data_IF_983251167379
#
_entry.id   IF_983251167379
#
_cell.length_a   1.000
_cell.length_b   1.000
_cell.length_c   1.000
_cell.angle_alpha   90.00
_cell.angle_beta   90.00
_cell.angle_gamma   90.00
#
_symmetry.space_group_name_H-M   'P 1'
#
loop_
_entity.id
_entity.type
_entity.pdbx_description
1 polymer ?
#
# COMPACT_ATOMS: atom_id res chain seq x y z
N UNK A 1 12.37 -5.94 -71.58
CA UNK A 1 11.03 -5.36 -71.43
C UNK A 1 10.12 -6.70 -70.53
N UNK A 2 9.02 -6.56 -69.68
CA UNK A 2 8.37 -7.21 -68.91
C UNK A 2 8.57 -8.74 -68.23
N UNK A 3 8.49 -8.50 -67.08
CA UNK A 3 7.73 -8.90 -65.95
C UNK A 3 6.94 -9.36 -66.17
N UNK A 4 6.37 -10.79 -65.89
CA UNK A 4 4.96 -10.64 -65.01
C UNK A 4 4.95 -11.87 -63.66
N UNK A 5 4.96 -10.85 -62.89
CA UNK A 5 5.12 -11.03 -61.51
C UNK A 5 3.46 -11.83 -61.38
N UNK A 6 3.75 -13.21 -60.96
CA UNK A 6 2.39 -13.88 -60.51
C UNK A 6 2.50 -13.79 -59.13
N UNK A 7 1.64 -13.18 -58.18
CA UNK A 7 1.86 -12.94 -56.26
C UNK A 7 1.27 -14.37 -56.14
N UNK A 8 2.08 -14.96 -55.95
CA UNK A 8 1.41 -16.25 -54.44
C UNK A 8 0.29 -15.71 -53.50
N UNK A 9 -0.67 -15.20 -53.08
CA UNK A 9 -1.34 -15.18 -52.49
C UNK A 9 -1.38 -16.33 -50.96
N UNK A 10 -0.42 -16.23 -50.24
CA UNK A 10 -0.62 -16.85 -49.55
C UNK A 10 -1.45 -16.22 -47.94
N UNK A 11 -2.50 -16.49 -48.23
CA UNK A 11 -3.71 -16.81 -47.50
C UNK A 11 -3.79 -17.55 -46.31
N UNK A 12 -2.90 -18.52 -46.42
CA UNK A 12 -2.37 -19.93 -45.25
C UNK A 12 -3.21 -19.23 -43.75
N UNK A 13 -4.32 -19.57 -43.75
CA UNK A 13 -5.20 -19.63 -42.19
C UNK A 13 -4.43 -21.07 -41.94
N UNK A 14 -3.47 -21.21 -40.91
CA UNK A 14 -3.33 -22.25 -40.12
C UNK A 14 -3.94 -22.04 -38.61
N UNK A 15 -4.74 -22.71 -39.01
CA UNK A 15 -5.74 -23.27 -37.89
C UNK A 15 -5.04 -23.98 -37.17
N UNK A 16 -3.87 -23.71 -36.19
CA UNK A 16 -3.50 -24.24 -34.93
C UNK A 16 -4.05 -25.16 -34.07
N UNK A 17 -4.62 -25.99 -33.72
CA UNK A 17 -4.89 -27.03 -32.81
C UNK A 17 -3.99 -26.54 -31.52
N UNK A 18 -4.89 -26.25 -30.54
CA UNK A 18 -4.39 -25.91 -28.89
C UNK A 18 -3.04 -27.06 -28.86
N UNK A 19 -3.16 -28.36 -29.05
CA UNK A 19 -2.64 -29.23 -29.15
C UNK A 19 -0.72 -29.33 -29.69
N UNK A 20 -0.89 -28.42 -30.69
CA UNK A 20 0.28 -28.44 -31.18
C UNK A 20 1.48 -27.41 -30.65
N UNK A 21 0.77 -26.18 -30.03
CA UNK A 21 1.29 -25.23 -29.57
C UNK A 21 1.73 -25.61 -28.19
N UNK A 22 1.68 -26.62 -27.52
CA UNK A 22 1.90 -27.36 -25.96
C UNK A 22 3.08 -27.99 -26.51
N UNK A 23 3.28 -28.71 -27.63
CA UNK A 23 4.63 -29.82 -27.81
C UNK A 23 5.51 -29.09 -28.31
N UNK A 24 5.95 -27.76 -28.67
CA UNK A 24 6.24 -26.81 -29.58
C UNK A 24 6.96 -26.47 -27.79
N UNK A 25 6.32 -25.75 -26.78
CA UNK A 25 6.91 -25.63 -25.53
C UNK A 25 7.42 -26.49 -25.17
N UNK A 26 7.61 -27.60 -25.31
CA UNK A 26 7.81 -28.49 -24.29
C UNK A 26 9.40 -29.50 -25.02
N UNK A 27 9.82 -29.15 -26.31
CA UNK A 27 10.64 -29.30 -27.33
C UNK A 27 11.56 -28.18 -26.82
N UNK A 28 11.12 -27.05 -26.84
CA UNK A 28 12.43 -26.27 -26.35
C UNK A 28 12.98 -26.09 -24.81
N UNK A 29 11.83 -26.29 -23.77
CA UNK A 29 12.22 -26.78 -22.70
C UNK A 29 13.25 -27.90 -22.55
N UNK A 30 13.25 -28.47 -23.22
CA UNK A 30 14.07 -30.36 -23.63
C UNK A 30 15.30 -29.81 -23.72
N UNK A 31 15.69 -28.74 -25.00
CA UNK A 31 16.53 -28.38 -25.70
C UNK A 31 17.71 -27.40 -24.77
N UNK A 32 16.70 -26.62 -24.09
CA UNK A 32 17.69 -25.82 -22.57
C UNK A 32 18.26 -26.48 -21.91
N UNK A 33 17.70 -27.43 -21.37
CA UNK A 33 18.43 -28.64 -20.38
C UNK A 33 19.23 -29.20 -20.24
N UNK A 34 20.06 -29.82 -21.75
CA UNK A 34 20.81 -30.32 -22.10
C UNK A 34 21.65 -29.47 -22.42
N UNK A 35 21.76 -27.92 -22.48
CA UNK A 35 22.66 -27.19 -22.58
C UNK A 35 23.42 -26.74 -20.86
N UNK A 36 22.56 -26.90 -19.72
CA UNK A 36 23.64 -26.75 -18.96
C UNK A 36 24.39 -27.96 -18.33
N UNK A 37 24.31 -29.44 -19.37
CA UNK A 37 25.01 -29.98 -18.80
C UNK A 37 26.94 -30.05 -19.43
N UNK A 38 26.63 -29.37 -20.22
CA UNK A 38 28.30 -28.79 -21.17
C UNK A 38 29.32 -27.95 -20.69
N UNK A 39 28.84 -27.07 -19.39
CA UNK A 39 29.85 -26.12 -19.34
C UNK A 39 31.14 -26.87 -17.68
N UNK A 40 31.50 -28.17 -17.77
CA UNK A 40 32.26 -28.23 -17.29
C UNK A 40 33.48 -28.60 -18.31
N UNK A 41 33.86 -27.84 -19.15
CA UNK A 41 34.87 -28.39 -19.59
C UNK A 41 36.19 -27.97 -19.26
N UNK A 42 37.32 -28.52 -18.58
CA UNK A 42 38.36 -28.54 -17.57
C UNK A 42 39.64 -28.81 -18.97
N UNK A 43 39.70 -27.84 -19.28
CA UNK A 43 40.75 -28.04 -20.35
C UNK A 43 42.18 -27.45 -20.06
N UNK A 44 43.08 -27.81 -19.43
CA UNK A 44 44.50 -27.92 -19.48
C UNK A 44 45.06 -29.08 -19.17
N UNK A 45 45.90 -29.74 -20.07
CA UNK A 45 46.47 -31.38 -20.33
C UNK A 45 48.05 -31.17 -20.02
N UNK A 46 48.88 -31.16 -19.43
CA UNK A 46 49.71 -31.79 -19.74
C UNK A 46 51.22 -31.08 -20.32
N UNK A 47 52.15 -30.99 -19.02
CA UNK A 47 53.69 -31.12 -19.54
C UNK A 47 54.36 -32.26 -18.00
N UNK A 48 54.87 -33.00 -18.45
CA UNK A 48 55.32 -33.94 -17.01
C UNK A 48 56.97 -33.75 -17.20
N UNK A 49 57.57 -33.55 -15.83
CA UNK A 49 58.73 -33.24 -15.95
C UNK A 49 60.05 -32.84 -15.97
N UNK A 50 60.39 -31.81 -14.61
CA UNK A 50 61.64 -32.17 -14.12
C UNK A 50 62.01 -31.04 -12.75
N UNK A 51 62.70 -31.73 -11.90
CA UNK A 51 62.70 -31.07 -10.91
C UNK A 51 63.47 -29.69 -10.25
N UNK A 52 62.88 -29.25 -9.01
CA UNK A 52 63.21 -28.37 -7.77
C UNK A 52 63.76 -26.85 -8.49
N UNK A 53 63.09 -26.03 -7.77
CA UNK A 53 63.37 -25.16 -6.45
C UNK A 53 62.55 -24.13 -5.50
N UNK A 54 62.06 -24.60 -4.31
CA UNK A 54 61.36 -23.71 -3.63
C UNK A 54 61.35 -22.14 -4.31
N UNK A 55 60.57 -21.60 -4.43
CA UNK A 55 60.48 -20.38 -4.26
C UNK A 55 58.85 -19.67 -3.82
N UNK A 56 59.05 -19.22 -2.26
CA UNK A 56 57.75 -19.25 -1.89
C UNK A 56 57.18 -17.56 -2.41
N UNK A 57 56.22 -18.02 -2.95
CA UNK A 57 54.75 -16.77 -3.31
C UNK A 57 53.74 -16.79 -2.90
N UNK A 58 53.24 -16.59 -1.47
CA UNK A 58 52.32 -16.21 -1.25
C UNK A 58 51.71 -15.27 -1.74
N UNK A 59 51.00 -15.51 -2.73
CA UNK A 59 50.37 -14.75 -3.98
C UNK A 59 48.92 -14.81 -3.41
N UNK A 60 48.21 -15.34 -2.38
CA UNK A 60 46.91 -15.44 -2.18
C UNK A 60 45.94 -14.10 -2.73
N UNK A 61 45.79 -13.82 -4.05
CA UNK A 61 44.63 -13.33 -4.33
C UNK A 61 43.61 -13.08 -3.52
N UNK A 62 43.02 -12.84 -3.10
CA UNK A 62 41.65 -12.79 -2.08
C UNK A 62 40.68 -12.77 -3.73
N UNK A 63 40.02 -13.53 -4.38
CA UNK A 63 38.74 -13.19 -5.30
C UNK A 63 37.82 -12.89 -4.47
N UNK A 64 37.60 -11.71 -3.98
CA UNK A 64 36.47 -11.29 -3.42
C UNK A 64 35.43 -11.41 -4.28
N UNK A 65 34.93 -12.21 -4.28
CA UNK A 65 33.51 -13.11 -4.95
C UNK A 65 32.37 -11.98 -4.41
N UNK A 66 32.70 -10.73 -4.87
CA UNK A 66 31.62 -9.21 -5.14
C UNK A 66 30.27 -10.33 -5.09
N UNK A 67 29.26 -11.35 -4.51
CA UNK A 67 28.15 -11.61 -5.49
C UNK A 67 27.61 -10.55 -5.59
N UNK A 68 26.64 -10.61 -6.65
CA UNK A 68 25.92 -9.02 -7.46
C UNK A 68 24.56 -9.46 -6.49
N UNK A 69 24.31 -7.81 -5.94
CA UNK A 69 23.00 -8.02 -5.18
C UNK A 69 21.97 -6.38 -5.75
N UNK A 70 20.86 -6.58 -5.64
CA UNK A 70 19.62 -5.24 -5.89
C UNK A 70 19.33 -5.41 -3.87
N UNK A 71 19.45 -3.82 -3.62
CA UNK A 71 18.34 -3.33 -3.02
C UNK A 71 16.60 -2.67 -2.97
N UNK A 72 15.87 -3.60 -2.69
CA UNK A 72 14.84 -3.22 -3.51
C UNK A 72 13.55 -2.60 -2.11
N UNK A 73 13.30 -1.31 -1.92
CA UNK A 73 12.30 -0.59 -1.43
C UNK A 73 10.77 -0.91 -1.38
N UNK A 74 10.15 -1.36 -0.44
CA UNK A 74 8.68 -1.72 -0.28
C UNK A 74 8.19 -0.48 0.19
N UNK A 75 8.17 0.51 -0.74
CA UNK A 75 6.92 1.69 0.13
C UNK A 75 6.17 2.02 0.98
N UNK A 76 5.86 2.55 2.01
CA UNK A 76 4.67 2.38 3.15
C UNK A 76 4.01 3.79 2.72
N UNK A 77 2.96 3.60 2.29
CA UNK A 77 1.74 4.73 1.92
C UNK A 77 0.72 4.93 3.10
N UNK A 78 0.72 5.96 3.81
CA UNK A 78 0.06 6.39 4.57
C UNK A 78 -1.11 7.50 4.06
N UNK A 79 -2.33 7.70 4.86
CA UNK A 79 -3.21 8.60 4.60
C UNK A 79 -3.78 8.86 5.73
N UNK A 80 -3.78 10.24 6.33
CA UNK A 80 -4.46 10.29 7.08
C UNK A 80 -5.81 11.26 7.05
N UNK A 81 -7.19 10.84 7.47
CA UNK A 81 -8.16 12.37 7.52
C UNK A 81 -8.61 12.51 8.41
N UNK A 82 -9.27 13.91 9.01
CA UNK A 82 -9.66 14.28 10.03
C UNK A 82 -8.58 15.37 10.51
N UNK A 83 -8.74 15.87 11.57
CA UNK A 83 -7.73 17.37 12.10
C UNK A 83 -7.46 16.95 13.29
N UNK A 84 -6.22 15.75 13.44
CA UNK A 84 -5.86 15.72 14.54
C UNK A 84 -5.09 17.01 15.14
N UNK A 85 -5.13 17.04 16.48
CA UNK A 85 -4.30 18.65 16.82
C UNK A 85 -2.61 17.95 17.13
N UNK A 86 -2.89 16.74 17.23
CA UNK A 86 -1.17 16.24 17.43
C UNK A 86 -0.99 14.86 16.50
N UNK A 87 0.34 14.82 16.09
CA UNK A 87 0.60 13.36 14.77
C UNK A 87 1.05 12.45 15.67
N UNK A 88 0.12 11.34 15.26
CA UNK A 88 -0.21 10.16 15.96
C UNK A 88 1.19 8.82 15.14
N UNK A 89 1.64 8.16 15.73
CA UNK A 89 2.58 6.86 15.45
C UNK A 89 1.79 5.96 14.77
N UNK A 90 1.97 5.55 13.65
CA UNK A 90 1.45 4.52 12.88
C UNK A 90 2.74 3.49 12.32
N UNK A 91 2.43 2.00 12.67
CA UNK A 91 3.57 1.12 12.72
C UNK A 91 2.65 0.30 12.04
N UNK A 92 3.78 -0.49 10.96
CA UNK A 92 3.27 -1.54 10.03
C UNK A 92 4.06 -2.72 9.88
N UNK A 93 3.89 -3.55 9.39
CA UNK A 93 5.16 -5.32 9.64
C UNK A 93 4.84 -5.44 8.50
N UNK A 94 5.78 -6.08 7.61
CA UNK A 94 6.15 -6.54 6.73
C UNK A 94 6.56 -7.92 7.20
N UNK A 95 5.77 -9.04 6.82
CA UNK A 95 5.33 -10.54 6.74
C UNK A 95 6.13 -11.63 5.26
N UNK A 96 7.36 -11.97 5.79
CA UNK A 96 7.08 -13.76 4.66
C UNK A 96 6.50 -14.52 4.84
N UNK A 97 5.82 -14.59 3.52
CA UNK A 97 4.99 -15.60 3.25
C UNK A 97 5.46 -17.10 3.05
N UNK A 98 7.10 -17.04 2.67
CA UNK A 98 7.95 -18.42 2.48
C UNK A 98 8.94 -17.75 3.42
N UNK A 99 9.00 -18.94 4.31
CA UNK A 99 10.63 -18.71 5.52
C UNK A 99 11.55 -18.52 4.97
N UNK A 100 11.81 -19.12 3.80
CA UNK A 100 13.09 -19.00 3.00
C UNK A 100 13.33 -17.06 1.94
N UNK A 101 12.37 -16.59 1.96
CA UNK A 101 12.62 -15.49 1.59
C UNK A 101 13.19 -14.53 2.51
N UNK A 102 14.09 -13.56 1.76
CA UNK A 102 14.80 -13.02 2.32
C UNK A 102 14.00 -11.66 3.38
N UNK A 103 14.71 -11.51 4.24
CA UNK A 103 13.84 -10.20 5.18
C UNK A 103 14.68 -8.91 5.58
N UNK A 104 14.04 -8.17 5.83
CA UNK A 104 14.53 -6.50 6.40
C UNK A 104 15.11 -7.11 7.44
N UNK A 105 16.11 -5.68 7.73
CA UNK A 105 16.51 -6.17 9.06
C UNK A 105 15.37 -5.28 10.02
N UNK A 106 15.22 -4.45 9.74
CA UNK A 106 13.96 -3.71 10.69
C UNK A 106 12.45 -4.47 9.33
N UNK A 107 11.38 -5.19 10.01
CA UNK A 107 10.67 -6.27 9.52
C UNK A 107 9.11 -4.73 10.17
N UNK A 108 9.71 -4.11 11.16
CA UNK A 108 8.33 -3.09 11.78
C UNK A 108 8.98 -1.69 11.32
N UNK A 109 8.14 -1.07 10.36
CA UNK A 109 8.64 0.59 10.38
C UNK A 109 7.67 1.48 10.78
N UNK A 110 7.52 2.66 11.67
CA UNK A 110 6.72 3.49 11.64
C UNK A 110 7.11 5.17 11.09
N UNK A 111 5.38 5.27 10.77
CA UNK A 111 5.05 6.71 10.35
C UNK A 111 4.64 7.67 11.37
N UNK A 112 5.22 8.90 11.37
CA UNK A 112 4.35 10.21 11.99
C UNK A 112 4.21 11.35 11.09
N UNK A 113 2.73 11.35 10.78
CA UNK A 113 2.03 12.82 10.34
C UNK A 113 2.78 12.67 8.59
N UNK A 114 3.07 12.84 7.96
CA UNK A 114 3.21 13.24 6.58
C UNK A 114 4.79 12.27 6.17
N UNK A 115 5.09 11.81 7.56
CA UNK A 115 6.58 11.26 6.97
C UNK A 115 6.46 10.06 6.11
N UNK A 116 7.70 9.26 4.89
CA UNK A 116 7.13 8.44 4.13
C UNK A 116 7.96 7.54 5.11
N UNK A 117 7.90 6.06 4.78
CA UNK A 117 8.65 5.26 5.06
C UNK A 117 9.05 3.94 3.78
N UNK A 118 9.76 2.90 4.10
CA UNK A 118 9.81 1.76 2.98
C UNK A 118 10.42 0.61 4.07
N UNK A 119 10.51 -0.65 3.66
CA UNK A 119 11.40 -1.77 4.01
C UNK A 119 12.81 -2.04 3.13
N UNK A 120 13.29 -1.75 3.57
CA UNK A 120 14.66 -2.54 2.58
C UNK A 120 15.18 -3.81 2.45
N UNK A 121 14.96 -4.31 1.56
CA UNK A 121 15.67 -5.74 1.26
C UNK A 121 16.59 -6.32 0.25
N UNK A 122 17.62 -6.48 0.74
CA UNK A 122 18.65 -7.67 -0.61
C UNK A 122 18.22 -8.35 -0.75
N UNK A 123 18.27 -8.45 -2.09
CA UNK A 123 18.33 -10.08 -2.87
C UNK A 123 19.64 -10.08 -3.74
N UNK A 124 20.02 -11.53 -4.02
CA UNK A 124 21.05 -12.05 -4.54
C UNK A 124 21.07 -12.72 -5.53
N UNK A 125 19.16 -13.29 -6.10
CA UNK A 125 18.59 -14.60 -7.35
C UNK A 125 17.34 -13.78 -7.70
N UNK A 126 17.57 -13.98 -8.95
CA UNK A 126 16.12 -13.70 -9.51
C UNK A 126 15.33 -15.30 -9.49
N UNK A 127 13.69 -14.43 -9.34
CA UNK A 127 12.87 -15.08 -8.66
C UNK A 127 11.63 -14.13 -7.96
N UNK A 128 10.31 -15.12 -7.56
CA UNK A 128 9.71 -14.06 -6.68
C UNK A 128 9.10 -14.62 -5.61
N UNK A 129 8.95 -13.39 -4.97
CA UNK A 129 9.45 -13.40 -3.41
C UNK A 129 7.68 -12.98 -2.99
N UNK A 130 7.38 -13.37 -1.94
CA UNK A 130 5.96 -13.48 -1.33
C UNK A 130 5.76 -13.04 -0.46
N UNK A 131 5.42 -11.98 0.08
CA UNK A 131 5.31 -11.01 1.22
C UNK A 131 4.15 -10.78 1.54
N UNK A 132 3.50 -10.11 2.56
CA UNK A 132 2.33 -9.81 3.40
C UNK A 132 2.72 -8.27 4.36
N UNK A 133 2.24 -6.97 3.94
CA UNK A 133 2.44 -5.55 4.32
C UNK A 133 1.01 -5.61 5.13
N UNK A 134 1.13 -5.33 6.54
CA UNK A 134 -0.30 -4.81 7.20
C UNK A 134 0.24 -3.76 7.92
N UNK A 135 -0.92 -2.95 8.51
CA UNK A 135 -0.59 -1.70 9.66
C UNK A 135 -1.20 -2.74 11.20
N UNK A 136 0.09 -2.10 12.00
CA UNK A 136 -0.46 -3.12 13.57
C UNK A 136 -1.03 -1.97 13.72
N UNK A 137 -2.47 -2.40 15.03
CA UNK A 137 -3.38 -1.63 15.57
C UNK A 137 -2.23 -1.07 16.61
N UNK A 138 -3.29 0.43 16.81
CA UNK A 138 -2.78 0.81 17.94
C UNK A 138 -3.58 1.61 19.08
N UNK A 139 -3.72 2.03 19.57
CA UNK A 139 -4.42 3.01 21.44
C UNK A 139 -4.43 4.01 20.94
N UNK A 140 -4.45 4.68 20.27
CA UNK A 140 -4.57 6.35 20.40
C UNK A 140 -6.32 6.88 20.36
N UNK A 141 -6.68 7.60 21.19
CA UNK A 141 -8.10 7.69 21.46
C UNK A 141 -8.44 8.29 20.31
N UNK A 142 -9.99 8.52 19.88
CA UNK A 142 -10.47 8.66 18.61
C UNK A 142 -9.33 8.58 17.30
N UNK A 143 -8.64 7.42 17.38
CA UNK A 143 -8.00 7.11 15.95
C UNK A 143 -9.13 5.80 15.12
N UNK A 144 -9.41 5.66 14.38
CA UNK A 144 -9.49 4.33 13.80
C UNK A 144 -8.12 3.80 12.99
N UNK A 145 -7.78 2.71 12.88
CA UNK A 145 -6.92 2.15 12.34
C UNK A 145 -7.42 1.26 11.22
N UNK A 146 -6.25 1.56 9.86
CA UNK A 146 -6.65 0.60 8.88
C UNK A 146 -6.16 -0.72 9.55
N UNK A 147 -7.15 -1.84 8.42
CA UNK A 147 -7.48 -3.37 9.08
C UNK A 147 -7.14 -3.56 7.59
N UNK A 148 -6.58 -3.40 6.57
CA UNK A 148 -6.29 -3.97 5.47
C UNK A 148 -5.08 -4.61 5.37
N UNK A 149 -4.84 -5.88 4.76
CA UNK A 149 -3.40 -6.24 4.80
C UNK A 149 -3.06 -6.22 3.03
N UNK A 150 -2.16 -6.14 2.29
CA UNK A 150 -1.87 -6.13 0.78
C UNK A 150 -1.24 -7.22 0.76
N UNK A 151 -1.10 -8.24 0.24
CA UNK A 151 0.08 -9.48 -0.70
C UNK A 151 0.97 -8.89 -1.64
N UNK A 152 2.01 -8.99 -1.56
CA UNK A 152 3.06 -8.35 -2.52
C UNK A 152 3.74 -9.82 -2.72
N UNK A 153 4.05 -9.72 -4.41
CA UNK A 153 4.91 -9.97 -5.11
C UNK A 153 6.21 -8.89 -5.74
N UNK A 154 7.03 -9.69 -5.31
CA UNK A 154 8.35 -9.07 -5.70
C UNK A 154 9.20 -9.95 -7.05
N UNK A 155 9.58 -9.61 -7.87
CA UNK A 155 10.08 -9.97 -8.98
C UNK A 155 11.63 -9.65 -9.09
N UNK A 156 12.26 -10.74 -8.87
CA UNK A 156 13.90 -10.16 -9.04
C UNK A 156 13.60 -10.87 -10.71
N UNK A 157 14.38 -9.92 -11.46
CA UNK A 157 15.00 -10.40 -12.90
C UNK A 157 16.25 -10.36 -13.09
N UNK A 158 17.19 -10.66 -14.00
CA UNK A 158 18.83 -10.53 -14.75
C UNK A 158 18.25 -9.73 -15.79
N UNK A 159 18.47 -8.60 -16.42
CA UNK A 159 18.14 -7.71 -16.88
C UNK A 159 19.46 -8.68 -18.39
N UNK A 160 19.29 -8.75 -19.61
CA UNK A 160 20.23 -9.66 -19.97
C UNK A 160 20.70 -8.77 -21.32
N UNK A 161 20.92 -7.54 -20.81
CA UNK A 161 21.35 -6.39 -21.91
C UNK A 161 22.71 -5.76 -21.13
N UNK A 162 22.00 -5.85 -19.51
CA UNK A 162 23.41 -5.19 -18.81
C UNK A 162 24.20 -6.35 -17.72
N UNK A 163 23.46 -7.61 -17.91
CA UNK A 163 23.52 -8.45 -16.96
C UNK A 163 23.69 -8.22 -15.52
N UNK A 164 22.33 -7.00 -14.97
CA UNK A 164 22.44 -6.93 -14.10
C UNK A 164 20.63 -7.27 -13.10
N UNK A 165 20.60 -7.56 -11.99
CA UNK A 165 19.52 -7.83 -11.06
C UNK A 165 18.44 -6.43 -11.36
N UNK A 166 17.29 -6.70 -11.56
CA UNK A 166 16.27 -5.66 -11.85
C UNK A 166 15.10 -6.56 -10.89
N UNK A 167 14.33 -5.44 -10.23
CA UNK A 167 12.73 -5.72 -10.06
C UNK A 167 11.13 -4.97 -10.08
N UNK A 168 10.48 -5.85 -9.51
CA UNK A 168 9.24 -4.76 -10.13
C UNK A 168 8.40 -5.86 -8.84
N UNK A 169 7.69 -4.68 -8.29
CA UNK A 169 6.62 -4.72 -7.21
C UNK A 169 5.53 -4.67 -7.59
N UNK A 170 4.68 -6.40 -7.45
CA UNK A 170 3.18 -5.80 -7.77
C UNK A 170 2.22 -6.37 -5.79
N UNK A 171 1.04 -5.44 -5.54
CA UNK A 171 0.82 -5.60 -4.92
C UNK A 171 -0.77 -6.20 -4.90
N UNK A 172 -1.83 -6.54 -4.32
CA UNK A 172 -2.54 -7.14 -3.99
C UNK A 172 -3.92 -7.00 -2.59
N UNK A 173 -5.35 -6.62 -3.07
CA UNK A 173 -5.76 -6.32 -1.87
C UNK A 173 -6.20 -8.33 -1.30
N UNK A 174 -7.42 -7.71 -0.57
CA UNK A 174 -7.47 -8.90 -0.28
C UNK A 174 -8.84 -9.96 -1.09
N UNK A 175 -9.04 -9.19 -2.28
CA UNK A 175 -10.08 -9.81 -3.17
C UNK A 175 -9.03 -10.33 -4.22
N UNK A 176 -7.39 -10.07 -4.32
CA UNK A 176 -7.16 -10.85 -5.20
C UNK A 176 -6.66 -9.77 -6.51
N UNK A 177 -7.19 -8.23 -6.11
CA UNK A 177 -7.09 -7.21 -7.15
C UNK A 177 -5.85 -6.72 -7.58
N UNK A 178 -5.50 -6.03 -8.46
CA UNK A 178 -4.02 -5.60 -8.55
C UNK A 178 -4.15 -4.34 -7.89
N UNK A 179 -3.33 -3.62 -6.88
CA UNK A 179 -3.86 -2.17 -5.99
C UNK A 179 -2.75 -1.20 -5.81
N UNK A 180 -2.33 -0.18 -6.12
CA UNK A 180 -1.47 0.41 -5.05
C UNK A 180 -1.35 0.50 -3.43
N UNK A 181 -1.02 -0.23 -2.64
CA UNK A 181 -1.26 -0.36 -1.62
C UNK A 181 -1.36 1.23 -0.54
N UNK A 182 -2.94 1.64 0.35
CA UNK A 182 -2.50 2.35 0.61
C UNK A 182 -3.40 2.50 2.16
N UNK A 183 -2.58 2.98 3.20
CA UNK A 183 -2.98 2.55 4.61
C UNK A 183 -4.17 3.77 5.12
N UNK A 184 -5.18 3.88 5.17
CA UNK A 184 -6.18 4.56 5.54
C UNK A 184 -6.52 5.10 6.82
N UNK A 185 -6.02 5.25 7.63
CA UNK A 185 -6.21 6.07 9.08
C UNK A 185 -7.08 7.23 9.39
N UNK A 186 -8.31 7.23 10.33
CA UNK A 186 -9.33 8.36 10.49
C UNK A 186 -9.36 8.99 11.60
N UNK A 187 -8.81 10.42 12.01
CA UNK A 187 -8.96 10.45 13.58
C UNK A 187 -10.09 11.07 13.15
N UNK A 188 -11.18 11.04 14.97
CA UNK A 188 -12.61 11.39 14.76
C UNK A 188 -12.89 12.35 15.79
N UNK A 189 -12.90 13.72 16.13
CA UNK A 189 -12.77 14.18 17.23
C UNK A 189 -14.15 13.90 18.40
N UNK A 190 -13.33 13.98 19.48
CA UNK A 190 -14.60 13.73 20.50
C UNK A 190 -16.06 14.84 20.50
N UNK A 191 -16.72 14.05 20.24
CA UNK A 191 -18.47 15.36 20.28
C UNK A 191 -17.99 16.29 21.51
N UNK A 192 -17.92 17.86 20.65
CA UNK A 192 -18.35 18.09 22.30
C UNK A 192 -19.68 18.38 23.01
N UNK A 193 -19.44 17.49 23.94
CA UNK A 193 -20.65 17.66 25.29
C UNK A 193 -20.89 19.15 24.78
N UNK A 194 -22.64 19.04 24.71
CA UNK A 194 -23.32 20.34 24.55
C UNK A 194 -23.56 20.26 25.76
N UNK A 195 -22.80 21.16 26.78
CA UNK A 195 -23.40 21.74 27.68
C UNK A 195 -24.38 22.42 27.33
N UNK A 196 -25.69 21.98 27.32
CA UNK A 196 -27.03 22.39 28.17
C UNK A 196 -26.71 23.59 28.53
N UNK A 197 -26.40 24.97 28.01
CA UNK A 197 -26.51 26.05 28.70
C UNK A 197 -28.72 26.37 28.88
N UNK A 198 -28.70 25.35 30.04
CA UNK A 198 -30.19 25.85 30.95
C UNK A 198 -29.87 27.46 30.80
N UNK A 199 -29.83 28.53 29.99
CA UNK A 199 -30.27 29.72 30.29
C UNK A 199 -31.51 29.72 31.51
N UNK A 200 -31.01 30.14 32.33
CA UNK A 200 -32.10 30.30 33.38
C UNK A 200 -32.79 31.68 33.36
N UNK A 201 -33.28 32.12 32.28
CA UNK A 201 -34.26 33.15 32.47
C UNK A 201 -34.50 33.09 33.53
N UNK A 202 -34.03 33.81 34.44
CA UNK A 202 -34.58 33.91 36.03
C UNK A 202 -35.55 35.27 36.03
N UNK A 203 -36.86 35.15 34.68
CA UNK A 203 -37.58 35.47 35.27
C UNK A 203 -38.87 34.76 36.46
N UNK A 204 -38.03 34.68 37.61
CA UNK A 204 -38.96 34.37 38.63
C UNK A 204 -39.97 35.31 38.63
N UNK A 205 -40.65 35.24 37.59
CA UNK A 205 -42.13 35.95 37.94
C UNK A 205 -43.26 35.58 38.75
N UNK A 206 -42.71 36.18 40.20
CA UNK A 206 -44.20 35.67 40.77
C UNK A 206 -45.05 35.49 40.41
N UNK A 207 -45.93 34.81 40.37
CA UNK A 207 -47.06 34.76 39.99
C UNK A 207 -48.42 35.69 40.25
N UNK A 208 -48.13 36.30 41.54
CA UNK A 208 -48.50 37.36 42.46
C UNK A 208 -48.48 38.32 41.10
N UNK A 209 -47.46 38.63 40.68
CA UNK A 209 -47.22 39.94 39.54
C UNK A 209 -47.83 39.48 38.11
N UNK A 210 -48.27 38.42 37.91
CA UNK A 210 -48.99 38.02 36.50
C UNK A 210 -50.58 38.39 37.16
N UNK A 211 -51.14 37.87 38.13
CA UNK A 211 -52.56 38.30 38.64
C UNK A 211 -52.84 40.26 38.91
N UNK A 212 -51.71 40.88 38.80
CA UNK A 212 -52.54 42.01 38.41
C UNK A 212 -52.27 42.85 37.44
N UNK A 213 -51.54 42.48 36.52
CA UNK A 213 -51.48 42.95 35.58
C UNK A 213 -52.71 42.39 34.46
N UNK A 214 -53.41 41.01 34.88
CA UNK A 214 -55.22 40.77 33.98
C UNK A 214 -56.30 41.67 34.53
N UNK A 215 -55.88 41.76 35.77
CA UNK A 215 -57.19 42.98 36.59
C UNK A 215 -56.98 44.50 35.48
N UNK A 216 -56.07 44.77 35.65
CA UNK A 216 -55.60 46.08 35.11
C UNK A 216 -56.22 45.99 33.57
N UNK A 217 -55.71 45.16 33.09
CA UNK A 217 -56.12 45.02 31.14
C UNK A 217 -57.92 44.66 31.45
N UNK A 218 -58.15 43.94 32.22
CA UNK A 218 -60.13 44.07 32.37
C UNK A 218 -60.51 44.94 32.55
N UNK A 219 -60.02 46.19 33.22
CA UNK A 219 -60.86 47.45 33.68
C UNK A 219 -60.61 48.06 32.70
N UNK A 220 -59.63 48.49 32.07
CA UNK A 220 -59.43 49.17 30.35
C UNK A 220 -60.70 48.74 29.23
N UNK A 221 -60.42 47.85 29.10
CA UNK A 221 -61.89 46.71 28.30
C UNK A 221 -62.92 47.12 28.90
N UNK A 222 -63.33 47.01 30.25
CA UNK A 222 -64.72 47.48 30.73
C UNK A 222 -65.16 48.86 30.22
N UNK A 223 -64.23 49.85 30.76
CA UNK A 223 -64.16 50.98 30.79
C UNK A 223 -64.49 51.80 29.29
N UNK A 224 -63.86 51.20 28.39
CA UNK A 224 -63.96 51.48 26.90
C UNK A 224 -65.38 51.33 26.56
N UNK A 225 -65.60 49.33 26.49
CA UNK A 225 -67.07 49.48 26.70
C UNK A 225 -68.31 50.16 26.98
N UNK A 226 -68.14 50.52 28.05
CA UNK A 226 -68.76 51.54 28.65
C UNK A 226 -69.01 52.77 28.14
N UNK A 227 -68.02 53.44 27.81
CA UNK A 227 -67.56 54.70 27.19
C UNK A 227 -68.23 54.66 25.97
N UNK A 228 -68.38 53.51 25.04
CA UNK A 228 -68.87 53.54 23.75
C UNK A 228 -70.13 53.57 23.82
N UNK A 229 -70.83 52.46 24.79
CA UNK A 229 -72.23 51.95 24.84
C UNK A 229 -72.91 53.69 25.18
N UNK A 230 -72.55 54.72 26.03
CA UNK A 230 -73.19 55.62 25.97
C UNK A 230 -73.41 56.99 25.41
N UNK A 231 -71.89 57.08 24.38
CA UNK A 231 -71.87 57.58 23.40
C UNK A 231 -73.12 57.02 22.19
N UNK A 232 -73.23 56.08 22.14
CA UNK A 232 -74.78 55.23 21.10
C UNK A 232 -75.66 55.45 21.37
N UNK A 233 -76.16 56.22 22.32
CA UNK A 233 -77.35 56.73 22.95
C UNK A 233 -77.89 57.71 23.29
N UNK A 234 -76.95 59.02 22.60
CA UNK A 234 -77.02 59.96 22.42
C UNK A 234 -77.31 60.48 21.28
#
# INVERSE_FOLDING_TARGET
>A
MNEKMRGINIQEKASMCGKCKMWLVMVVFALISTAMLFSVKIHAASAEENQMVNIETNHVTAVENTQEQITVNIPVKLKITGNPQQNEIFSFLLKQNDEQNPMPKISKVQITGTKKDAFQIQYEKPGVYRYTISQVAGDGKNWIYDQSEYSLEVYIMRNEQTDTLQSLIIAYNAKGEKVDPVFMNRYQAPEAKQKSMTVKTGDGADIKTLTGLMLICGGIMIGTYEYKKKIEKK
#
